data_IF_548865193604
#
_entry.id   IF_548865193604
#
_cell.length_a   1.000
_cell.length_b   1.000
_cell.length_c   1.000
_cell.angle_alpha   90.00
_cell.angle_beta   90.00
_cell.angle_gamma   90.00
#
_symmetry.space_group_name_H-M   'P 1'
#
loop_
_entity.id
_entity.type
_entity.pdbx_description
1 polymer ?
#
# COMPACT_ATOMS: atom_id res chain seq x y z
N UNK A 1 -41.12 -44.70 3.81
CA UNK A 1 -40.59 -44.77 2.62
C UNK A 1 -40.42 -43.51 1.72
N UNK A 2 -41.66 -43.59 1.63
CA UNK A 2 -41.99 -42.27 0.56
C UNK A 2 -41.85 -40.68 0.91
N UNK A 3 -41.74 -40.91 2.12
CA UNK A 3 -41.89 -39.35 2.95
C UNK A 3 -39.95 -38.58 3.05
N UNK A 4 -38.77 -39.81 3.10
CA UNK A 4 -37.72 -39.84 3.12
C UNK A 4 -36.88 -39.03 2.09
N UNK A 5 -37.77 -40.02 0.89
CA UNK A 5 -37.17 -39.87 -0.51
C UNK A 5 -37.28 -38.31 -1.24
N UNK A 6 -38.95 -38.02 -0.63
CA UNK A 6 -39.08 -36.81 -1.25
C UNK A 6 -38.13 -35.55 -0.04
N UNK A 7 -37.94 -35.74 1.15
CA UNK A 7 -37.04 -35.10 1.56
C UNK A 7 -35.58 -34.88 1.41
N UNK A 8 -35.02 -35.50 0.95
CA UNK A 8 -34.10 -36.13 0.28
C UNK A 8 -33.77 -35.12 -0.98
N UNK A 9 -34.95 -35.46 -1.90
CA UNK A 9 -34.91 -34.78 -3.35
C UNK A 9 -35.50 -33.38 -3.26
N UNK A 10 -35.56 -33.15 -1.93
CA UNK A 10 -35.86 -31.23 -1.63
C UNK A 10 -34.78 -30.70 -1.13
N UNK A 11 -34.60 -31.70 -0.41
CA UNK A 11 -32.84 -31.23 0.22
C UNK A 11 -31.57 -30.89 -0.93
N UNK A 12 -31.94 -32.15 -1.75
CA UNK A 12 -30.94 -31.75 -2.74
C UNK A 12 -31.39 -30.96 -4.13
N UNK A 13 -32.36 -30.57 -4.39
CA UNK A 13 -32.83 -29.38 -5.22
C UNK A 13 -32.53 -28.16 -4.13
N UNK A 14 -32.99 -27.68 -2.43
CA UNK A 14 -32.18 -27.01 -1.83
C UNK A 14 -31.04 -26.66 -2.17
N UNK A 15 -30.01 -27.60 -2.16
CA UNK A 15 -28.70 -27.61 -2.45
C UNK A 15 -28.14 -27.43 -3.84
N UNK A 16 -29.20 -28.15 -4.83
CA UNK A 16 -28.68 -27.49 -6.18
C UNK A 16 -29.26 -25.68 -6.51
N UNK A 17 -30.30 -25.54 -6.31
CA UNK A 17 -30.51 -23.76 -6.02
C UNK A 17 -29.73 -23.34 -5.32
N UNK A 18 -29.09 -23.43 -4.09
CA UNK A 18 -28.48 -22.59 -3.29
C UNK A 18 -27.11 -22.73 -4.13
N UNK A 19 -26.59 -23.75 -4.53
CA UNK A 19 -25.20 -23.72 -5.51
C UNK A 19 -24.73 -22.56 -6.50
N UNK A 20 -25.76 -21.89 -6.46
CA UNK A 20 -25.65 -20.81 -8.07
C UNK A 20 -25.67 -19.43 -6.42
N UNK A 21 -24.93 -19.33 -6.15
CA UNK A 21 -25.49 -18.26 -4.80
C UNK A 21 -23.66 -17.74 -5.13
N UNK A 22 -23.60 -16.72 -5.84
CA UNK A 22 -23.10 -14.89 -5.56
C UNK A 22 -21.85 -15.40 -5.27
N UNK A 23 -20.50 -15.66 -6.02
CA UNK A 23 -19.34 -15.65 -5.28
C UNK A 23 -18.94 -15.03 -6.47
N UNK A 24 -17.88 -13.57 -5.70
CA UNK A 24 -17.13 -12.72 -6.68
C UNK A 24 -16.63 -13.67 -7.56
N UNK A 25 -16.60 -13.75 -8.94
CA UNK A 25 -15.31 -14.56 -9.98
C UNK A 25 -14.48 -14.12 -9.67
N UNK A 26 -13.55 -15.11 -9.71
CA UNK A 26 -11.88 -14.87 -10.19
C UNK A 26 -11.31 -14.31 -11.14
N UNK A 27 -10.63 -13.46 -10.93
CA UNK A 27 -10.58 -12.04 -12.51
C UNK A 27 -11.23 -11.32 -11.91
N UNK A 28 -12.56 -10.96 -10.87
CA UNK A 28 -13.25 -9.57 -10.39
C UNK A 28 -11.45 -8.69 -10.10
N UNK A 29 -11.65 -7.03 -10.60
CA UNK A 29 -10.67 -6.05 -10.62
C UNK A 29 -11.95 -5.34 -10.12
N UNK A 30 -10.99 -5.37 -8.52
CA UNK A 30 -11.51 -4.21 -7.53
C UNK A 30 -10.54 -3.31 -7.55
N UNK A 31 -11.53 -2.12 -6.66
CA UNK A 31 -10.96 -0.78 -7.08
C UNK A 31 -11.49 -0.25 -5.73
N UNK A 32 -10.94 0.60 -5.06
CA UNK A 32 -11.02 1.74 -3.58
C UNK A 32 -10.66 2.74 -4.06
N UNK A 33 -10.87 3.90 -3.54
CA UNK A 33 -10.51 5.48 -3.50
C UNK A 33 -8.93 5.42 -2.13
N UNK A 34 -8.78 6.35 -2.69
CA UNK A 34 -7.44 7.08 -1.31
C UNK A 34 -8.23 7.21 -0.10
N UNK A 35 -7.33 7.92 0.74
CA UNK A 35 -8.40 8.57 2.08
C UNK A 35 -9.20 10.09 1.17
N UNK A 36 -9.93 10.20 2.51
CA UNK A 36 -11.29 10.79 1.87
C UNK A 36 -12.09 10.46 1.16
N UNK A 37 -12.10 9.37 0.36
CA UNK A 37 -13.01 8.96 -0.90
C UNK A 37 -12.53 9.29 -2.12
N UNK A 38 -11.05 10.07 -2.03
CA UNK A 38 -10.66 10.86 -3.16
C UNK A 38 -9.86 9.82 -4.58
N UNK A 39 -10.32 9.86 -5.32
CA UNK A 39 -9.75 8.99 -6.49
C UNK A 39 -9.71 10.10 -7.98
N UNK A 40 -8.20 10.13 -8.12
CA UNK A 40 -7.67 10.81 -9.72
C UNK A 40 -8.85 10.36 -10.46
N UNK A 41 -9.24 11.60 -11.19
CA UNK A 41 -10.71 11.03 -11.92
C UNK A 41 -12.16 11.08 -11.91
N UNK A 42 -11.74 10.68 -10.29
CA UNK A 42 -13.87 10.45 -10.00
C UNK A 42 -14.12 11.63 -8.93
N UNK A 43 -13.60 11.90 -8.00
CA UNK A 43 -13.47 13.31 -6.90
C UNK A 43 -12.33 14.07 -6.95
N UNK A 44 -11.50 13.71 -7.38
CA UNK A 44 -10.32 14.66 -7.68
C UNK A 44 -9.68 14.84 -8.95
N UNK A 45 -8.98 15.85 -9.85
CA UNK A 45 -8.23 15.91 -11.03
C UNK A 45 -7.03 16.55 -10.50
N UNK A 46 -7.14 17.15 -9.57
CA UNK A 46 -5.69 17.92 -8.91
C UNK A 46 -4.31 16.91 -7.76
N UNK A 47 -3.23 16.66 -8.32
CA UNK A 47 -1.98 15.76 -8.07
C UNK A 47 -1.14 16.97 -7.01
N UNK A 48 -1.29 16.57 -5.47
CA UNK A 48 -0.68 17.61 -4.32
C UNK A 48 0.84 17.70 -5.15
N UNK A 49 1.04 18.68 -4.34
CA UNK A 49 2.43 19.60 -4.61
C UNK A 49 4.18 18.76 -4.51
N UNK A 50 3.72 18.18 -3.53
CA UNK A 50 4.96 17.47 -2.80
C UNK A 50 4.91 15.97 -3.42
N UNK A 51 6.31 16.12 -4.13
CA UNK A 51 7.03 15.22 -3.94
C UNK A 51 7.49 14.25 -2.87
N UNK A 52 7.39 14.88 -2.04
CA UNK A 52 7.37 14.63 -0.47
C UNK A 52 6.10 13.61 -0.40
N UNK A 53 5.31 13.82 -0.63
CA UNK A 53 3.82 13.05 -0.58
C UNK A 53 3.41 11.60 -1.03
N UNK A 54 4.24 12.00 -2.51
CA UNK A 54 4.42 10.90 -3.52
C UNK A 54 5.65 9.53 -3.55
N UNK A 55 6.66 10.38 -2.25
CA UNK A 55 8.10 9.65 -2.29
C UNK A 55 7.62 9.15 -0.43
N UNK A 56 7.27 10.06 -0.04
CA UNK A 56 7.34 9.63 2.14
C UNK A 56 5.90 10.01 2.07
N UNK A 57 5.12 10.37 1.77
CA UNK A 57 4.00 10.46 2.81
C UNK A 57 2.29 9.39 2.16
N UNK A 58 2.86 8.41 1.21
CA UNK A 58 1.94 7.58 1.22
C UNK A 58 0.78 7.63 0.01
N UNK A 59 0.18 8.59 -0.07
CA UNK A 59 -1.08 8.53 -1.47
C UNK A 59 -0.45 9.60 -1.88
N UNK A 60 -1.09 9.75 -3.73
CA UNK A 60 -1.38 10.69 -4.72
C UNK A 60 -2.76 10.69 -4.58
N UNK A 61 -3.57 10.09 -3.76
CA UNK A 61 -5.08 10.54 -4.36
C UNK A 61 -5.78 9.82 -5.72
N UNK A 62 -4.91 8.72 -5.96
CA UNK A 62 -4.83 8.05 -7.23
C UNK A 62 -6.17 7.14 -7.25
N UNK A 63 -6.73 6.70 -5.74
CA UNK A 63 -7.12 5.47 -5.98
C UNK A 63 -5.83 4.11 -5.78
N UNK A 64 -6.57 2.92 -5.63
CA UNK A 64 -6.25 1.58 -5.69
C UNK A 64 -6.56 0.34 -6.48
N UNK A 65 -5.84 -0.85 -7.14
CA UNK A 65 -6.29 -1.87 -7.59
C UNK A 65 -5.80 -3.07 -7.44
N UNK A 66 -7.11 -3.69 -7.22
CA UNK A 66 -6.84 -5.58 -7.05
C UNK A 66 -7.00 -6.64 -8.24
N UNK A 67 -6.46 -7.50 -8.23
CA UNK A 67 -6.92 -8.60 -8.42
C UNK A 67 -7.71 -9.73 -7.90
N UNK A 68 -8.84 -10.20 -8.04
CA UNK A 68 -9.42 -11.16 -7.29
C UNK A 68 -8.99 -12.33 -7.65
N UNK A 69 -8.53 -13.43 -6.90
CA UNK A 69 -7.95 -14.77 -7.36
C UNK A 69 -8.98 -16.05 -6.81
N UNK A 70 -10.13 -15.50 -5.75
CA UNK A 70 -10.65 -16.53 -5.39
C UNK A 70 -10.52 -16.95 -4.29
N UNK A 71 -11.29 -17.38 -3.44
CA UNK A 71 -10.99 -18.14 -1.68
C UNK A 71 -10.42 -16.49 -1.09
N UNK A 72 -11.57 -15.60 -1.07
CA UNK A 72 -11.15 -14.38 -0.41
C UNK A 72 -9.67 -14.09 0.15
N UNK A 73 -9.04 -13.80 -1.88
CA UNK A 73 -7.70 -13.85 -1.61
C UNK A 73 -7.64 -12.99 -2.86
N UNK A 74 -6.73 -11.77 -2.97
CA UNK A 74 -6.30 -10.83 -4.06
C UNK A 74 -4.64 -10.67 -4.15
N UNK A 75 -4.52 -10.69 -5.44
CA UNK A 75 -3.05 -10.00 -5.79
C UNK A 75 -3.13 -8.36 -6.37
N UNK A 76 -1.57 -7.61 -5.87
CA UNK A 76 -2.08 -6.29 -6.06
C UNK A 76 -0.47 -6.06 -5.56
N UNK A 77 -0.29 -4.76 -6.43
CA UNK A 77 0.81 -4.06 -6.30
C UNK A 77 0.96 -2.58 -5.42
N UNK A 78 1.27 -2.92 -4.49
CA UNK A 78 2.03 -1.85 -3.04
C UNK A 78 3.50 -1.81 -3.66
N UNK A 79 3.52 -0.59 -2.33
CA UNK A 79 5.59 -0.50 -2.50
C UNK A 79 6.27 -1.73 -1.70
N UNK A 80 5.40 -2.53 -1.16
CA UNK A 80 6.61 -3.61 -0.80
C UNK A 80 6.97 -4.81 -1.82
N UNK A 81 5.98 -4.76 -3.19
CA UNK A 81 5.87 -5.50 -4.09
C UNK A 81 5.03 -5.92 -4.69
N UNK A 82 4.42 -6.65 -5.57
CA UNK A 82 3.17 -7.16 -6.29
C UNK A 82 3.31 -8.45 -4.60
N UNK A 83 2.35 -8.10 -4.59
CA UNK A 83 1.65 -9.31 -3.25
C UNK A 83 0.36 -10.35 -3.22
N UNK A 84 -0.10 -11.54 -2.43
CA UNK A 84 -0.95 -12.53 -2.48
C UNK A 84 -1.47 -12.29 -1.00
N UNK A 85 -2.58 -11.16 -0.29
CA UNK A 85 -3.53 -11.24 0.78
C UNK A 85 -4.73 -11.24 0.93
N UNK A 86 -5.14 -11.90 1.85
CA UNK A 86 -6.33 -11.60 2.27
C UNK A 86 -7.14 -10.53 1.43
N UNK A 87 -8.35 -10.62 0.91
CA UNK A 87 -8.83 -9.80 0.29
C UNK A 87 -9.69 -8.62 1.03
N UNK A 88 -10.21 -9.05 2.74
CA UNK A 88 -10.08 -8.31 3.80
C UNK A 88 -8.94 -6.94 4.16
N UNK A 89 -8.36 -7.51 3.42
CA UNK A 89 -6.69 -6.31 3.61
C UNK A 89 -6.92 -5.47 2.15
N UNK A 90 -7.47 -5.16 1.67
CA UNK A 90 -7.80 -4.49 0.62
C UNK A 90 -8.12 -3.44 0.83
N UNK A 91 -8.73 -3.15 1.69
CA UNK A 91 -8.92 -1.77 2.49
C UNK A 91 -8.95 -2.19 4.34
N UNK A 92 -7.61 -2.18 4.84
CA UNK A 92 -7.66 -2.58 6.00
C UNK A 92 -7.96 -1.80 6.79
N UNK A 93 -8.47 -2.00 8.41
CA UNK A 93 -9.44 -1.07 9.26
C UNK A 93 -8.57 0.52 9.05
N UNK A 94 -7.19 0.47 9.29
CA UNK A 94 -6.28 1.30 9.07
C UNK A 94 -6.75 2.51 8.35
N UNK A 95 -7.31 1.98 6.83
CA UNK A 95 -7.62 2.99 6.38
C UNK A 95 -8.95 3.17 5.96
N UNK A 96 -10.07 2.84 6.17
CA UNK A 96 -11.57 2.96 6.47
C UNK A 96 -11.84 3.93 7.84
N UNK A 97 -10.42 3.68 8.71
CA UNK A 97 -10.53 5.29 9.72
C UNK A 97 -10.29 6.45 8.77
N UNK A 98 -9.10 6.53 8.19
CA UNK A 98 -8.74 7.48 7.13
C UNK A 98 -9.64 7.83 5.63
N UNK A 99 -11.22 6.98 6.07
CA UNK A 99 -12.45 7.58 4.95
C UNK A 99 -11.74 7.11 3.60
N UNK A 100 -11.20 5.65 3.39
CA UNK A 100 -11.21 4.95 2.21
C UNK A 100 -12.15 4.02 1.77
N UNK A 101 -12.84 4.06 0.59
CA UNK A 101 -13.97 3.73 0.37
C UNK A 101 -13.83 2.55 -1.01
N UNK A 102 -14.72 1.68 -0.53
CA UNK A 102 -14.49 0.84 -1.62
C UNK A 102 -15.78 1.39 -2.98
N UNK A 103 -15.19 1.08 -4.35
CA UNK A 103 -15.46 1.83 -5.36
C UNK A 103 -16.59 0.91 -6.39
N UNK A 104 -16.33 -0.56 -6.55
CA UNK A 104 -16.41 -1.29 -6.97
C UNK A 104 -16.04 -2.26 -7.43
N UNK A 105 -16.55 -3.76 -7.94
CA UNK A 105 -15.95 -4.67 -8.71
C UNK A 105 -15.99 -4.66 -10.01
N UNK A 106 -15.41 -4.72 -11.07
CA UNK A 106 -15.52 -5.28 -12.38
C UNK A 106 -15.06 -6.51 -13.28
N UNK A 107 -15.23 -7.05 -13.81
CA UNK A 107 -14.96 -8.22 -14.90
C UNK A 107 -14.89 -7.91 -16.36
N UNK A 108 -14.10 -8.01 -17.28
CA UNK A 108 -14.37 -8.12 -18.82
C UNK A 108 -15.71 -8.38 -19.71
N UNK A 109 -15.52 -8.01 -20.11
CA UNK A 109 -17.28 -8.12 -20.85
C UNK A 109 -16.79 -9.86 -21.36
N UNK A 110 -18.47 -10.25 -21.23
CA UNK A 110 -19.05 -11.30 -21.87
C UNK A 110 -18.34 -12.65 -20.83
N UNK A 111 -17.66 -12.32 -19.80
CA UNK A 111 -17.16 -13.18 -18.66
C UNK A 111 -18.14 -14.25 -18.58
N UNK A 112 -19.14 -14.07 -18.57
CA UNK A 112 -19.72 -15.40 -17.90
C UNK A 112 -20.28 -16.33 -19.41
N UNK A 113 -19.74 -15.86 -20.59
CA UNK A 113 -19.59 -16.86 -21.63
C UNK A 113 -18.48 -17.86 -21.12
N UNK A 114 -18.86 -19.05 -21.52
CA UNK A 114 -17.80 -19.74 -21.28
C UNK A 114 -17.05 -20.34 -22.48
N UNK A 115 -17.79 -20.23 -23.86
CA UNK A 115 -17.32 -20.03 -25.17
C UNK A 115 -15.81 -18.61 -25.26
N UNK A 116 -15.93 -17.52 -24.44
CA UNK A 116 -14.73 -16.77 -24.55
C UNK A 116 -14.10 -16.90 -23.07
N UNK A 117 -14.60 -17.10 -22.14
CA UNK A 117 -14.26 -17.80 -20.34
C UNK A 117 -14.12 -18.92 -19.87
N UNK A 118 -13.45 -19.23 -20.65
CA UNK A 118 -14.10 -21.13 -20.19
C UNK A 118 -13.10 -20.50 -19.02
N UNK A 119 -13.54 -21.74 -17.88
CA UNK A 119 -12.57 -22.56 -16.86
C UNK A 119 -11.26 -22.15 -16.62
N UNK A 120 -10.68 -22.89 -17.69
CA UNK A 120 -9.32 -22.77 -17.92
C UNK A 120 -8.85 -21.82 -17.98
N UNK A 121 -9.05 -21.16 -18.98
CA UNK A 121 -9.02 -20.17 -19.25
C UNK A 121 -8.76 -18.98 -18.07
N UNK A 122 -9.61 -18.86 -17.22
CA UNK A 122 -9.59 -18.28 -16.39
C UNK A 122 -8.86 -18.71 -14.79
N UNK A 123 -8.73 -19.75 -15.02
CA UNK A 123 -7.76 -20.49 -13.99
C UNK A 123 -6.01 -20.24 -14.99
N UNK A 124 -5.73 -20.16 -16.18
CA UNK A 124 -4.69 -19.71 -16.49
C UNK A 124 -4.21 -18.25 -16.23
N UNK A 125 -5.09 -17.15 -16.13
CA UNK A 125 -5.13 -15.56 -15.64
C UNK A 125 -4.67 -16.08 -14.71
N UNK A 126 -5.15 -16.53 -13.63
CA UNK A 126 -4.84 -15.80 -12.12
C UNK A 126 -3.76 -16.86 -12.02
N UNK A 127 -2.91 -18.07 -13.04
CA UNK A 127 -1.50 -18.50 -13.09
C UNK A 127 -0.94 -17.66 -12.72
N UNK A 128 -1.05 -16.95 -13.86
CA UNK A 128 -0.18 -15.99 -15.16
C UNK A 128 -0.17 -14.67 -13.60
N UNK A 129 -0.78 -14.52 -13.39
CA UNK A 129 -0.92 -13.31 -12.02
C UNK A 129 -0.04 -13.63 -10.92
N UNK A 130 -0.25 -15.00 -10.21
CA UNK A 130 0.54 -16.03 -9.35
C UNK A 130 1.71 -15.22 -9.88
N UNK A 131 2.05 -16.06 -10.99
CA UNK A 131 4.17 -15.67 -11.16
C UNK A 131 4.64 -14.52 -11.20
N UNK A 132 3.47 -13.25 -10.86
CA UNK A 132 4.19 -11.61 -11.21
C UNK A 132 4.08 -11.77 -9.65
N UNK A 133 3.70 -12.34 -8.17
CA UNK A 133 4.00 -12.01 -7.14
C UNK A 133 5.26 -12.30 -6.66
N UNK A 134 5.74 -11.55 -5.56
CA UNK A 134 7.36 -10.97 -5.52
C UNK A 134 8.14 -9.77 -6.78
N UNK A 135 7.57 -9.59 -7.52
CA UNK A 135 8.02 -8.17 -8.33
C UNK A 135 8.08 -7.00 -8.12
N UNK A 136 8.69 -6.00 -7.86
CA UNK A 136 8.72 -4.88 -7.49
C UNK A 136 8.04 -4.02 -8.05
N UNK A 137 7.90 -2.47 -6.98
CA UNK A 137 6.59 -1.86 -7.73
C UNK A 137 6.99 -0.76 -8.39
N UNK A 138 6.19 0.01 -9.01
CA UNK A 138 6.70 0.89 -9.92
C UNK A 138 6.62 2.49 -9.31
N UNK A 139 8.05 2.58 -8.19
CA UNK A 139 7.34 3.85 -7.41
C UNK A 139 7.67 5.61 -8.15
N UNK A 140 8.14 5.47 -9.62
CA UNK A 140 7.95 6.67 -9.89
C UNK A 140 6.97 6.72 -11.52
N UNK A 141 6.28 5.60 -11.87
CA UNK A 141 4.99 5.38 -12.87
C UNK A 141 5.54 5.24 -13.80
N UNK A 142 7.34 5.62 -13.93
CA UNK A 142 7.65 5.27 -15.57
C UNK A 142 7.67 4.01 -16.85
N UNK A 143 7.74 2.83 -15.88
CA UNK A 143 7.15 1.78 -16.26
C UNK A 143 5.60 1.19 -16.54
N UNK A 144 5.07 1.59 -15.51
CA UNK A 144 3.16 1.70 -15.23
C UNK A 144 3.14 -0.31 -15.36
N UNK A 145 3.00 -0.90 -16.71
CA UNK A 145 2.86 -2.02 -17.12
C UNK A 145 3.95 -3.21 -17.01
N UNK A 146 4.90 -2.56 -16.54
CA UNK A 146 6.17 -3.76 -15.99
C UNK A 146 6.74 -3.96 -16.76
N UNK A 147 6.98 -3.28 -17.97
CA UNK A 147 8.36 -3.03 -18.80
C UNK A 147 9.79 -3.84 -18.70
N UNK A 148 10.25 -3.35 -17.26
CA UNK A 148 11.41 -3.65 -16.97
C UNK A 148 11.33 -4.80 -16.01
N UNK A 149 9.88 -5.00 -15.09
CA UNK A 149 9.53 -6.02 -13.81
C UNK A 149 8.78 -5.29 -12.90
N UNK A 150 8.86 -4.23 -13.33
CA UNK A 150 7.96 -3.10 -12.14
C UNK A 150 6.45 -2.77 -12.13
N UNK A 151 6.12 -2.71 -11.40
CA UNK A 151 4.38 -2.78 -11.46
C UNK A 151 3.94 -1.58 -10.73
N UNK A 152 2.46 -0.64 -11.32
CA UNK A 152 1.48 -0.06 -10.95
C UNK A 152 0.65 -1.54 -10.61
N UNK A 153 -0.17 -0.57 -9.39
CA UNK A 153 -1.21 -1.49 -8.98
C UNK A 153 -2.11 -1.47 -10.22
N UNK A 154 -2.52 -0.28 -11.29
CA UNK A 154 -3.12 -0.43 -12.14
C UNK A 154 -2.79 -1.25 -13.83
N UNK A 155 -1.36 -1.21 -13.44
CA UNK A 155 -0.70 -1.56 -14.60
C UNK A 155 -0.08 -3.21 -14.54
N UNK A 156 -0.33 -3.51 -12.94
CA UNK A 156 -0.41 -4.80 -12.82
C UNK A 156 -1.39 -5.40 -13.50
N UNK A 157 -2.49 -5.45 -13.54
CA UNK A 157 -4.35 -5.84 -13.91
C UNK A 157 -3.88 -5.84 -15.36
N UNK A 158 -3.72 -4.69 -16.11
CA UNK A 158 -3.90 -4.95 -17.37
C UNK A 158 -2.31 -5.54 -17.97
N UNK A 159 -1.03 -5.52 -17.20
CA UNK A 159 -0.25 -6.03 -17.77
C UNK A 159 -1.01 -7.68 -17.80
N UNK A 160 -1.52 -8.43 -16.25
CA UNK A 160 -2.01 -9.47 -16.41
C UNK A 160 -2.80 -10.29 -17.49
N UNK A 161 -3.91 -9.11 -17.65
CA UNK A 161 -5.02 -9.48 -18.32
C UNK A 161 -4.37 -9.28 -20.09
N UNK A 162 -3.77 -8.50 -20.32
CA UNK A 162 -3.16 -8.54 -21.92
C UNK A 162 -2.03 -9.38 -22.31
N UNK A 163 -1.66 -9.64 -21.87
CA UNK A 163 -0.36 -10.68 -21.65
C UNK A 163 -0.14 -12.45 -21.32
N UNK A 164 -1.29 -12.49 -20.83
CA UNK A 164 -1.65 -13.92 -20.42
C UNK A 164 -2.24 -14.58 -21.87
N UNK A 165 -1.27 -15.84 -22.15
CA UNK A 165 -1.77 -16.24 -23.33
C UNK A 165 -0.81 -15.94 -24.70
N UNK A 166 0.14 -15.20 -23.79
CA UNK A 166 1.36 -14.77 -25.07
C UNK A 166 1.15 -13.34 -25.76
N UNK A 167 0.26 -12.53 -24.92
CA UNK A 167 -0.05 -10.87 -25.87
C UNK A 167 -1.15 -11.21 -26.40
N UNK A 168 -1.90 -12.15 -26.22
CA UNK A 168 -3.24 -12.18 -26.95
C UNK A 168 -4.47 -12.22 -26.14
N UNK A 169 -4.08 -11.96 -24.76
CA UNK A 169 -5.39 -12.12 -23.61
C UNK A 169 -6.56 -10.86 -23.99
N UNK A 170 -6.69 -9.94 -23.03
CA UNK A 170 -7.70 -9.35 -22.87
C UNK A 170 -7.26 -8.00 -23.14
N UNK A 171 -8.17 -7.05 -23.72
CA UNK A 171 -7.22 -5.78 -23.27
C UNK A 171 -8.64 -5.06 -22.97
N UNK A 172 -8.16 -4.66 -21.60
CA UNK A 172 -8.94 -3.78 -20.35
C UNK A 172 -9.03 -2.41 -20.95
N UNK A 173 -8.16 -1.54 -21.15
CA UNK A 173 -8.37 -0.45 -21.51
C UNK A 173 -7.23 0.06 -22.52
N UNK A 174 -7.95 0.61 -23.60
CA UNK A 174 -7.28 0.81 -25.01
C UNK A 174 -6.37 1.79 -24.52
N UNK A 175 -5.33 1.60 -25.53
CA UNK A 175 -4.10 1.95 -25.35
C UNK A 175 -4.13 2.98 -26.04
N UNK A 176 -3.73 4.13 -25.37
CA UNK A 176 -3.39 5.65 -25.88
C UNK A 176 -3.08 6.52 -24.83
N UNK A 177 -2.69 7.68 -25.16
CA UNK A 177 -2.66 9.03 -24.52
C UNK A 177 -2.95 9.87 -24.93
N UNK A 178 -3.41 10.40 -23.74
CA UNK A 178 -4.56 11.82 -23.65
C UNK A 178 -4.12 12.72 -24.67
N UNK A 179 -4.73 12.71 -25.86
CA UNK A 179 -5.38 13.75 -27.29
C UNK A 179 -5.44 15.03 -26.52
N UNK A 180 -5.25 15.97 -27.55
CA UNK A 180 -5.44 17.56 -26.46
C UNK A 180 -6.76 17.92 -27.07
N UNK A 181 -7.76 16.83 -27.94
CA UNK A 181 -9.17 17.21 -27.99
C UNK A 181 -10.05 16.10 -27.58
N UNK A 182 -10.89 15.65 -27.69
CA UNK A 182 -11.78 15.27 -27.09
C UNK A 182 -12.33 14.21 -26.35
N UNK A 183 -11.10 13.84 -25.70
CA UNK A 183 -10.97 12.22 -25.04
C UNK A 183 -10.54 12.38 -23.47
N UNK A 184 -11.50 13.98 -22.58
CA UNK A 184 -11.19 13.31 -21.21
C UNK A 184 -11.24 14.90 -20.99
N UNK A 185 -10.99 15.13 -19.32
CA UNK A 185 -11.56 16.14 -18.52
C UNK A 185 -9.66 17.24 -18.21
N UNK A 186 -9.78 18.11 -18.16
CA UNK A 186 -8.36 18.90 -17.68
C UNK A 186 -9.00 19.69 -16.59
N UNK A 187 -8.00 20.32 -15.53
CA UNK A 187 -7.96 20.96 -14.68
C UNK A 187 -6.77 21.94 -14.41
N UNK A 188 -6.45 23.06 -14.31
CA UNK A 188 -5.35 23.84 -14.11
C UNK A 188 -5.14 23.81 -12.82
N UNK A 189 -3.79 24.11 -12.18
CA UNK A 189 -3.56 23.31 -10.82
C UNK A 189 -2.30 24.30 -10.83
N UNK A 190 -2.41 24.84 -8.74
CA UNK A 190 -1.17 25.89 -8.86
C UNK A 190 -0.73 25.13 -8.09
N UNK A 191 1.06 25.42 -8.14
CA UNK A 191 1.97 24.36 -7.75
C UNK A 191 2.63 25.36 -6.83
N UNK A 192 2.56 25.71 -5.77
CA UNK A 192 3.49 25.70 -4.31
C UNK A 192 4.22 25.11 -3.78
N UNK A 193 5.78 24.57 -4.27
CA UNK A 193 6.36 23.77 -3.47
C UNK A 193 7.88 24.12 -3.41
N UNK A 194 8.58 23.33 -3.28
CA UNK A 194 10.04 23.48 -2.57
C UNK A 194 10.45 23.81 -4.37
N UNK A 195 10.35 22.77 -4.75
CA UNK A 195 11.33 23.28 -6.49
C UNK A 195 10.58 24.49 -7.04
N UNK A 196 9.67 25.06 -7.00
CA UNK A 196 9.19 26.38 -7.10
C UNK A 196 9.36 27.56 -6.15
N UNK A 197 10.40 27.10 -5.54
CA UNK A 197 10.91 27.90 -4.49
C UNK A 197 9.49 28.95 -3.77
N UNK A 198 8.27 27.79 -3.52
CA UNK A 198 7.42 28.32 -2.97
C UNK A 198 6.60 29.57 -3.66
N UNK A 199 7.01 29.74 -5.16
CA UNK A 199 6.14 30.70 -6.23
C UNK A 199 4.85 30.08 -6.67
N UNK A 200 4.07 30.55 -7.24
CA UNK A 200 2.97 29.77 -7.61
C UNK A 200 3.77 29.60 -9.14
N UNK A 201 3.20 27.96 -9.62
CA UNK A 201 3.67 27.07 -10.74
C UNK A 201 1.87 26.89 -10.87
N UNK A 202 1.56 28.15 -12.49
CA UNK A 202 -0.41 27.63 -12.56
C UNK A 202 0.22 26.00 -14.05
N UNK A 203 0.09 24.96 -14.07
CA UNK A 203 -0.16 23.97 -15.14
C UNK A 203 -1.26 23.25 -15.30
N UNK A 204 -1.23 22.67 -16.11
CA UNK A 204 -2.37 22.09 -16.70
C UNK A 204 -2.37 21.09 -16.48
N UNK A 205 -3.11 19.73 -15.84
CA UNK A 205 -3.45 18.05 -15.90
C UNK A 205 -4.75 18.12 -16.70
N UNK A 206 -4.57 16.95 -17.22
CA UNK A 206 -5.59 16.12 -18.07
C UNK A 206 -5.87 14.79 -17.41
N UNK A 207 -7.03 14.29 -17.26
CA UNK A 207 -7.45 12.77 -16.95
C UNK A 207 -8.09 12.15 -18.52
N UNK A 208 -7.58 11.01 -19.21
CA UNK A 208 -7.58 10.57 -19.86
C UNK A 208 -9.19 9.84 -19.57
N UNK A 209 -9.95 9.52 -20.47
CA UNK A 209 -11.56 8.73 -20.27
C UNK A 209 -11.75 7.67 -21.09
N UNK A 210 -11.44 7.48 -22.49
CA UNK A 210 -11.22 6.39 -23.30
C UNK A 210 -10.32 5.80 -23.66
N UNK A 211 -9.03 6.04 -22.68
CA UNK A 211 -7.68 5.46 -23.00
C UNK A 211 -7.17 5.56 -22.06
N UNK A 212 -5.62 4.96 -21.94
CA UNK A 212 -5.19 4.71 -20.39
C UNK A 212 -4.09 5.65 -20.20
N UNK A 213 -3.69 6.25 -20.69
CA UNK A 213 -2.61 7.45 -20.18
C UNK A 213 -3.38 8.87 -20.33
N UNK A 214 -3.12 9.39 -18.78
CA UNK A 214 -4.02 10.78 -18.40
C UNK A 214 -2.75 12.06 -18.20
N UNK A 215 -2.36 13.11 -19.16
CA UNK A 215 -1.19 13.96 -19.03
C UNK A 215 -0.76 14.60 -17.73
N UNK A 216 -0.31 14.69 -17.35
CA UNK A 216 0.61 15.30 -15.80
C UNK A 216 1.39 16.30 -16.29
N UNK A 217 1.02 17.56 -15.27
CA UNK A 217 1.90 18.44 -15.74
C UNK A 217 2.68 19.04 -14.17
N UNK A 218 3.84 18.39 -14.02
CA UNK A 218 4.32 19.10 -12.46
C UNK A 218 5.71 19.29 -12.49
N UNK A 219 5.77 21.29 -11.88
CA UNK A 219 7.20 21.39 -11.54
C UNK A 219 8.53 20.24 -12.01
N UNK A 220 7.98 19.17 -11.21
CA UNK A 220 9.89 18.01 -11.21
C UNK A 220 9.19 17.13 -11.55
N UNK A 221 8.30 16.68 -12.39
CA UNK A 221 7.86 15.43 -13.08
C UNK A 221 9.12 14.97 -14.23
N UNK A 222 9.80 16.07 -14.76
CA UNK A 222 10.97 15.78 -15.27
C UNK A 222 12.47 15.43 -14.44
N UNK A 223 12.25 16.01 -13.51
CA UNK A 223 13.36 16.13 -12.60
C UNK A 223 13.40 14.42 -11.40
N UNK A 224 12.48 14.12 -11.44
CA UNK A 224 12.11 12.84 -10.48
C UNK A 224 11.73 11.35 -11.36
N UNK A 225 11.67 11.79 -13.26
CA UNK A 225 11.24 10.81 -13.74
C UNK A 225 10.23 10.41 -13.65
N UNK A 226 9.07 10.91 -12.86
CA UNK A 226 7.80 10.81 -12.52
C UNK A 226 6.56 10.70 -13.93
N UNK A 227 5.75 9.25 -14.30
CA UNK A 227 5.33 9.08 -15.21
C UNK A 227 6.17 8.59 -16.46
N UNK A 228 5.48 8.07 -16.96
CA UNK A 228 5.76 7.50 -18.32
C UNK A 228 6.12 8.64 -19.64
N UNK A 229 6.84 8.47 -20.17
CA UNK A 229 7.50 9.66 -20.98
C UNK A 229 7.27 9.15 -22.40
N UNK A 230 6.55 10.15 -22.65
CA UNK A 230 5.94 10.16 -24.54
C UNK A 230 5.54 11.27 -25.67
N UNK A 231 6.28 11.92 -26.25
CA UNK A 231 6.21 13.22 -27.04
C UNK A 231 6.65 14.40 -26.28
N UNK A 232 7.76 14.13 -25.24
CA UNK A 232 8.17 15.05 -24.20
C UNK A 232 7.14 15.59 -23.43
N UNK A 233 6.25 14.77 -22.90
CA UNK A 233 5.21 15.43 -22.25
C UNK A 233 5.39 13.53 -20.59
N UNK A 234 4.66 14.03 -19.90
CA UNK A 234 4.63 12.95 -18.97
C UNK A 234 3.09 12.37 -18.53
N UNK A 235 3.14 11.26 -18.46
CA UNK A 235 1.83 10.82 -18.07
C UNK A 235 1.98 9.44 -17.41
N UNK A 236 0.59 9.36 -16.18
CA UNK A 236 0.39 8.45 -15.65
C UNK A 236 -1.19 7.28 -15.71
N UNK A 237 -1.21 6.56 -16.01
CA UNK A 237 -2.26 5.65 -15.71
C UNK A 237 -2.53 5.64 -14.38
N UNK A 238 -3.87 6.22 -14.18
CA UNK A 238 -4.67 5.75 -13.13
C UNK A 238 -5.80 4.73 -13.17
N UNK A 239 -6.08 4.37 -11.80
CA UNK A 239 -7.37 3.31 -11.31
C UNK A 239 -8.31 3.67 -11.74
N UNK A 240 -8.86 4.95 -12.09
CA UNK A 240 -10.27 5.21 -12.35
C UNK A 240 -10.58 4.89 -13.74
N UNK A 241 -9.35 5.60 -14.71
CA UNK A 241 -9.64 5.53 -15.85
C UNK A 241 -9.41 4.25 -16.48
N UNK A 242 -8.93 3.21 -15.99
CA UNK A 242 -9.44 1.57 -16.18
C UNK A 242 -11.01 1.37 -15.43
N UNK A 243 -11.21 1.66 -14.28
CA UNK A 243 -12.51 1.57 -14.32
C UNK A 243 -13.22 1.96 -15.02
N UNK A 244 -13.61 3.09 -15.48
CA UNK A 244 -14.27 3.57 -16.18
C UNK A 244 -14.73 2.77 -17.70
N UNK A 245 -14.02 1.66 -18.12
CA UNK A 245 -13.80 1.49 -19.41
C UNK A 245 -15.17 0.63 -19.58
N UNK A 246 -15.56 0.80 -20.78
CA UNK A 246 -16.81 0.05 -21.50
C UNK A 246 -16.28 -1.06 -22.00
N UNK A 247 -15.02 -1.73 -21.61
CA UNK A 247 -14.56 -3.47 -21.82
C UNK A 247 -14.65 -3.72 -20.85
N UNK A 248 -15.51 -3.49 -19.69
CA UNK A 248 -15.81 -4.19 -17.95
C UNK A 248 -17.07 -3.58 -18.07
N UNK A 249 -17.51 -4.83 -17.42
CA UNK A 249 -18.77 -4.93 -16.94
C UNK A 249 -19.11 -4.82 -15.38
N UNK A 250 -19.69 -3.86 -14.26
CA UNK A 250 -19.60 -3.84 -13.11
C UNK A 250 -20.51 -5.41 -12.42
N UNK A 251 -19.62 -5.83 -11.53
CA UNK A 251 -20.13 -7.11 -11.02
C UNK A 251 -20.49 -7.38 -9.39
N UNK A 252 -21.23 -7.80 -8.60
CA UNK A 252 -21.46 -7.99 -7.38
C UNK A 252 -20.55 -7.95 -6.43
N UNK A 253 -20.07 -7.55 -5.61
CA UNK A 253 -18.83 -8.26 -4.65
C UNK A 253 -19.21 -8.19 -3.18
N UNK A 254 -19.90 -10.23 -3.15
CA UNK A 254 -20.31 -10.59 -1.93
C UNK A 254 -19.26 -11.32 -0.92
N UNK A 255 -17.91 -10.81 -1.47
CA UNK A 255 -16.61 -11.33 -0.12
C UNK A 255 -16.04 -10.34 0.12
N UNK A 256 -15.70 -10.47 1.31
CA UNK A 256 -15.38 -9.35 2.49
C UNK A 256 -14.04 -8.71 1.98
N UNK A 257 -14.15 -7.77 1.62
CA UNK A 257 -12.84 -6.76 0.44
C UNK A 257 -12.32 -5.60 1.81
N UNK A 258 -12.85 -5.48 2.92
CA UNK A 258 -12.47 -4.35 3.93
C UNK A 258 -12.35 -4.85 5.56
N UNK A 259 -11.76 -4.51 6.23
CA UNK A 259 -12.07 -4.48 7.28
C UNK A 259 -11.23 -5.37 8.27
N UNK A 260 -9.94 -5.89 7.59
CA UNK A 260 -8.80 -6.26 7.82
C UNK A 260 -9.33 -8.03 8.60
N UNK A 261 -8.56 -8.90 8.41
CA UNK A 261 -8.52 -10.34 9.26
C UNK A 261 -8.16 -10.08 10.66
N UNK A 262 -9.01 -9.53 11.90
CA UNK A 262 -8.40 -10.04 12.84
C UNK A 262 -10.23 -10.20 13.72
N UNK A 263 -9.85 -10.81 14.47
CA UNK A 263 -10.71 -11.19 15.50
C UNK A 263 -10.93 -9.67 16.41
N UNK A 264 -12.37 -9.58 16.60
CA UNK A 264 -12.77 -8.40 17.64
C UNK A 264 -12.30 -8.09 18.67
N UNK A 265 -11.17 -8.88 19.10
CA UNK A 265 -10.66 -8.57 20.50
C UNK A 265 -9.45 -7.36 20.77
N UNK A 266 -10.27 -6.33 21.78
CA UNK A 266 -9.03 -5.46 22.04
C UNK A 266 -7.82 -5.72 22.37
N UNK A 267 -6.71 -5.85 22.11
CA UNK A 267 -5.30 -6.14 22.12
C UNK A 267 -4.28 -5.99 21.04
N UNK A 268 -4.85 -4.53 20.06
CA UNK A 268 -3.79 -4.10 19.04
C UNK A 268 -3.03 -3.35 20.05
N UNK A 269 -2.63 -2.81 21.10
CA UNK A 269 -2.53 -1.47 21.75
C UNK A 269 -1.20 -2.46 21.85
N UNK A 270 -0.58 -3.55 21.71
CA UNK A 270 1.17 -3.92 21.80
C UNK A 270 1.91 -3.38 20.73
N UNK A 271 1.46 -3.09 19.66
CA UNK A 271 2.08 -2.19 18.11
C UNK A 271 2.54 -0.55 18.41
N UNK A 272 1.61 -0.02 18.80
CA UNK A 272 1.65 1.72 18.91
C UNK A 272 2.89 2.37 19.77
N UNK A 273 3.75 3.23 19.30
CA UNK A 273 4.30 4.22 20.22
C UNK A 273 3.58 5.12 20.18
N UNK A 274 2.29 5.33 20.98
CA UNK A 274 1.06 6.37 21.45
C UNK A 274 1.98 7.65 21.21
N UNK A 275 2.93 8.49 22.16
CA UNK A 275 3.45 9.60 22.55
C UNK A 275 3.87 10.03 21.23
N UNK A 276 4.62 9.08 20.41
CA UNK A 276 5.70 9.64 19.42
C UNK A 276 4.29 9.72 17.64
N UNK A 277 3.42 8.70 17.61
CA UNK A 277 2.28 8.97 16.83
C UNK A 277 1.47 9.86 17.40
N UNK A 278 1.27 10.71 18.37
CA UNK A 278 0.55 11.78 18.98
C UNK A 278 1.00 12.76 18.47
N UNK A 279 2.36 13.36 18.66
CA UNK A 279 3.47 13.83 18.35
C UNK A 279 3.65 14.34 16.98
N UNK A 280 3.55 13.39 16.08
CA UNK A 280 4.22 13.43 14.39
C UNK A 280 2.74 13.07 13.73
N UNK A 281 1.75 12.68 14.18
CA UNK A 281 0.40 12.34 13.82
C UNK A 281 0.05 10.97 12.53
N UNK A 282 1.04 10.48 12.94
CA UNK A 282 0.49 9.40 11.72
C UNK A 282 1.97 7.99 12.75
N UNK A 283 1.15 7.03 12.99
CA UNK A 283 1.57 5.43 12.90
C UNK A 283 3.03 5.01 12.29
N UNK A 284 2.94 5.25 11.18
CA UNK A 284 3.85 5.37 10.03
C UNK A 284 4.49 6.32 9.78
N UNK A 285 4.83 7.13 10.90
CA UNK A 285 6.09 8.63 10.53
C UNK A 285 7.12 7.52 10.69
N UNK A 286 8.49 8.22 10.05
CA UNK A 286 9.77 7.63 10.17
C UNK A 286 10.31 7.60 11.59
N UNK A 287 10.09 8.47 12.28
CA UNK A 287 10.70 8.65 13.40
C UNK A 287 9.83 7.67 14.70
N UNK A 288 8.35 7.32 14.21
CA UNK A 288 7.51 6.29 15.08
C UNK A 288 8.42 5.06 14.51
N UNK A 289 8.48 4.85 13.35
CA UNK A 289 9.34 3.30 13.33
C UNK A 289 10.73 3.24 13.60
N UNK A 290 11.92 4.64 13.49
CA UNK A 290 12.89 4.54 14.64
C UNK A 290 12.68 3.97 16.03
N UNK A 291 11.67 4.51 16.61
CA UNK A 291 11.46 4.51 18.20
C UNK A 291 10.82 2.65 18.06
N UNK A 292 9.84 2.19 17.34
CA UNK A 292 9.48 0.76 17.28
C UNK A 292 10.57 0.02 16.44
N UNK A 293 11.68 0.20 15.88
CA UNK A 293 12.66 -0.47 15.86
C UNK A 293 13.50 -0.51 16.84
N UNK A 294 13.81 0.52 17.45
CA UNK A 294 14.72 0.70 18.97
C UNK A 294 13.80 -0.20 19.68
N UNK A 295 12.62 -0.15 19.89
CA UNK A 295 11.61 -0.96 20.85
C UNK A 295 12.19 -2.37 21.19
N UNK A 296 12.00 -2.99 19.74
CA UNK A 296 11.65 -4.02 19.46
C UNK A 296 12.93 -5.04 19.12
N UNK A 297 14.22 -4.44 19.06
CA UNK A 297 15.43 -4.42 19.10
C UNK A 297 16.02 -4.86 20.59
N UNK A 298 16.15 -3.26 20.88
CA UNK A 298 16.47 -3.26 22.39
C UNK A 298 15.77 -3.28 23.51
N UNK A 299 14.85 -3.05 23.66
CA UNK A 299 13.82 -2.46 25.13
C UNK A 299 12.84 -4.59 25.08
N UNK A 300 12.58 -4.73 24.43
CA UNK A 300 12.31 -6.09 23.81
C UNK A 300 12.72 -7.32 24.68
N UNK A 301 13.84 -7.29 24.49
CA UNK A 301 15.07 -8.36 24.56
C UNK A 301 15.45 -8.13 25.86
N UNK A 302 15.39 -7.18 27.00
CA UNK A 302 15.32 -7.15 28.29
C UNK A 302 14.81 -6.84 29.34
N UNK A 303 15.25 -7.75 30.13
CA UNK A 303 13.76 -7.86 31.31
C UNK A 303 13.10 -6.52 31.90
N UNK A 304 14.17 -5.35 32.01
CA UNK A 304 13.92 -4.01 32.32
C UNK A 304 13.56 -3.11 31.44
N UNK A 305 13.58 -3.40 30.06
CA UNK A 305 12.94 -3.02 29.12
C UNK A 305 11.44 -3.27 28.78
N UNK A 306 11.29 -5.02 28.66
CA UNK A 306 10.16 -4.77 29.14
C UNK A 306 9.12 -4.25 30.05
N UNK A 307 9.96 -3.84 31.24
CA UNK A 307 8.90 -3.25 32.57
C UNK A 307 8.55 -1.73 32.30
N UNK A 308 9.49 -0.92 31.63
CA UNK A 308 9.54 0.18 30.63
C UNK A 308 8.26 -0.11 29.29
N UNK A 309 8.27 -0.93 29.09
CA UNK A 309 7.26 -0.64 28.20
C UNK A 309 5.79 -1.17 28.21
N UNK A 310 5.76 -1.89 29.63
CA UNK A 310 4.35 -2.27 30.57
C UNK A 310 4.07 -0.97 31.10
N UNK A 311 5.08 -0.15 31.52
CA UNK A 311 4.67 1.33 32.02
C UNK A 311 3.85 2.35 31.15
N UNK A 312 4.96 2.24 30.19
CA UNK A 312 4.15 3.16 29.25
C UNK A 312 3.11 2.97 28.16
N UNK A 313 3.00 1.43 28.36
CA UNK A 313 1.70 0.98 27.53
C UNK A 313 0.22 1.63 28.93
N UNK A 314 0.56 1.42 29.77
CA UNK A 314 -0.34 1.44 31.22
C UNK A 314 -0.53 2.86 31.01
N UNK A 315 0.52 4.16 31.21
CA UNK A 315 0.41 5.66 31.36
C UNK A 315 0.19 6.49 30.57
N UNK A 316 0.52 6.16 29.27
CA UNK A 316 1.06 7.12 28.10
C UNK A 316 -0.54 7.39 27.29
N UNK A 317 -1.62 6.38 26.89
CA UNK A 317 -2.50 6.65 26.50
C UNK A 317 -2.97 7.81 26.73
N UNK A 318 -3.80 8.15 27.73
CA UNK A 318 -4.17 9.51 28.34
C UNK A 318 -3.74 10.38 28.08
N UNK A 319 -2.19 10.65 27.90
CA UNK A 319 -1.51 11.65 27.61
C UNK A 319 -1.11 12.16 26.25
N UNK A 320 -0.89 10.95 25.67
CA UNK A 320 -0.79 10.78 23.68
C UNK A 320 -2.43 11.52 23.51
N UNK A 321 -3.77 10.93 23.85
CA UNK A 321 -4.98 11.81 23.81
C UNK A 321 -5.03 13.20 24.13
N UNK A 322 -4.09 13.34 24.90
CA UNK A 322 -4.36 15.31 24.81
C UNK A 322 -3.44 15.69 23.66
N UNK A 323 -1.68 15.18 23.65
CA UNK A 323 -1.44 15.91 22.64
C UNK A 323 -1.59 15.85 21.21
N UNK A 324 -2.33 14.37 20.69
CA UNK A 324 -3.07 14.59 19.82
C UNK A 324 -4.21 15.77 19.19
N UNK A 325 -4.47 16.05 20.25
CA UNK A 325 -5.86 17.25 20.00
C UNK A 325 -4.98 18.79 19.81
N UNK A 326 -3.78 19.16 20.38
CA UNK A 326 -3.17 20.46 20.32
C UNK A 326 -1.89 20.16 19.73
N UNK A 327 -2.21 21.56 18.89
CA UNK A 327 -1.14 21.47 17.92
C UNK A 327 0.50 22.33 18.98
N UNK A 328 0.02 23.00 19.65
CA UNK A 328 1.23 23.86 20.31
C UNK A 328 2.04 22.68 21.62
N UNK A 329 0.97 21.56 21.98
CA UNK A 329 1.45 20.29 22.78
C UNK A 329 1.88 19.38 21.48
N UNK A 330 1.70 18.97 20.52
CA UNK A 330 2.72 18.22 19.53
C UNK A 330 4.14 18.73 19.00
N UNK A 331 4.00 20.05 18.78
CA UNK A 331 5.36 20.92 18.56
C UNK A 331 5.90 20.13 19.75
N UNK A 332 5.82 20.99 21.12
CA UNK A 332 6.82 20.75 22.46
C UNK A 332 7.16 19.28 22.69
N UNK A 333 6.22 18.51 22.09
CA UNK A 333 6.21 16.81 22.01
C UNK A 333 7.39 16.39 21.56
N UNK A 334 7.36 17.14 20.15
CA UNK A 334 8.62 16.70 18.89
C UNK A 334 9.57 17.08 19.37
N UNK A 335 10.07 18.62 20.45
CA UNK A 335 11.09 18.88 20.21
C UNK A 335 11.82 18.47 21.34
N UNK A 336 10.98 17.99 23.01
CA UNK A 336 11.34 17.07 23.52
C UNK A 336 11.93 15.49 23.17
N UNK A 337 11.09 15.20 22.12
CA UNK A 337 11.73 13.85 21.64
C UNK A 337 12.73 13.97 20.87
N UNK A 338 13.35 15.44 20.07
CA UNK A 338 14.18 15.24 19.61
C UNK A 338 15.81 14.94 19.94
N UNK A 339 15.93 14.74 21.34
CA UNK A 339 17.02 14.27 21.64
C UNK A 339 16.90 12.61 21.52
N UNK A 340 15.93 12.09 22.09
CA UNK A 340 15.17 10.74 22.33
C UNK A 340 15.66 10.05 20.71
N UNK A 341 15.11 10.12 19.38
CA UNK A 341 15.41 10.52 18.73
C UNK A 341 16.62 10.02 17.84
N UNK A 342 17.48 10.86 18.05
CA UNK A 342 19.09 10.75 17.67
C UNK A 342 19.57 9.67 18.34
N UNK A 343 19.03 9.63 19.74
CA UNK A 343 20.15 8.64 20.35
C UNK A 343 19.56 7.32 19.71
N UNK A 344 17.92 7.12 19.97
CA UNK A 344 17.63 6.15 18.56
C UNK A 344 17.84 5.32 17.58
N UNK A 345 17.49 6.86 16.43
CA UNK A 345 18.20 6.79 15.27
C UNK A 345 20.11 6.14 15.34
N UNK A 346 20.67 6.71 16.21
CA UNK A 346 22.38 6.36 15.98
C UNK A 346 22.69 5.18 16.80
N UNK A 347 21.64 4.71 17.77
CA UNK A 347 21.45 3.06 17.81
C UNK A 347 21.48 2.25 17.23
N UNK A 348 20.82 2.72 16.36
CA UNK A 348 20.53 1.89 15.08
C UNK A 348 21.19 1.49 13.87
N UNK A 349 21.76 2.81 13.30
CA UNK A 349 22.72 2.29 12.29
C UNK A 349 24.07 2.38 12.74
N UNK A 350 24.46 2.96 13.84
CA UNK A 350 25.80 2.63 14.37
C UNK A 350 25.58 0.83 13.94
N UNK A 351 26.49 0.30 13.89
CA UNK A 351 26.08 -1.51 13.74
C UNK A 351 26.26 -1.83 15.01
N UNK A 352 25.71 -2.93 15.66
CA UNK A 352 25.91 -3.38 17.17
C UNK A 352 26.83 -4.46 17.40
N UNK A 353 27.29 -4.57 16.05
CA UNK A 353 28.79 -5.25 15.99
C UNK A 353 30.58 -4.43 16.04
N UNK A 354 30.06 -3.03 15.76
CA UNK A 354 31.07 -1.71 15.67
C UNK A 354 31.09 -1.75 17.37
N UNK A 355 30.40 -1.52 17.94
CA UNK A 355 29.86 -0.70 19.36
C UNK A 355 30.43 -2.26 20.21
N UNK A 356 29.79 -3.11 19.90
CA UNK A 356 30.15 -4.45 20.65
C UNK A 356 31.57 -4.73 20.47
N UNK A 357 31.99 -4.94 19.58
CA UNK A 357 33.56 -5.40 19.04
C UNK A 357 34.64 -3.92 19.48
N UNK A 358 34.25 -2.57 19.52
CA UNK A 358 34.65 -1.82 20.22
C UNK A 358 34.71 -1.95 21.67
N UNK A 359 33.92 -1.98 22.55
CA UNK A 359 33.45 -3.01 24.03
C UNK A 359 34.37 -3.71 24.15
N UNK A 360 34.97 -4.92 23.49
CA UNK A 360 35.28 -6.22 23.52
C UNK A 360 36.96 -6.08 23.46
N UNK A 361 36.94 -5.30 22.36
CA UNK A 361 38.84 -4.13 22.45
C UNK A 361 39.01 -3.59 23.96
N UNK A 362 38.15 -2.80 23.90
CA UNK A 362 38.29 -1.62 25.35
C UNK A 362 38.60 -2.69 26.30
N UNK A 363 37.54 -3.58 26.42
CA UNK A 363 37.84 -4.59 27.85
C UNK A 363 38.91 -5.50 27.67
N UNK A 364 39.31 -6.18 26.65
CA UNK A 364 40.40 -6.90 26.26
C UNK A 364 42.00 -6.29 26.98
N UNK A 365 41.66 -5.02 26.30
CA UNK A 365 42.91 -3.72 26.40
C UNK A 365 42.87 -3.35 27.94
N UNK A 366 41.96 -3.15 29.11
CA UNK A 366 42.01 -3.23 29.95
C UNK A 366 42.52 -4.40 31.14
N UNK A 367 41.64 -5.14 30.75
CA UNK A 367 42.30 -6.85 31.30
C UNK A 367 43.60 -7.87 31.31
N UNK A 368 44.62 -7.38 29.91
CA UNK A 368 45.77 -7.59 29.12
C UNK A 368 46.46 -7.16 30.58
N UNK A 369 46.68 -5.62 31.39
CA UNK A 369 48.06 -5.60 32.73
C UNK A 369 47.33 -6.37 34.08
N UNK A 370 46.53 -7.31 33.90
CA UNK A 370 46.06 -7.56 35.12
C UNK A 370 45.99 -9.24 34.77
N UNK A 371 45.83 -9.87 33.65
CA UNK A 371 47.04 -10.77 33.34
C UNK A 371 48.26 -10.80 33.45
N UNK A 372 49.07 -9.87 32.65
CA UNK A 372 50.60 -9.84 32.15
C UNK A 372 50.65 -9.76 34.08
N UNK A 373 50.45 -9.05 34.74
CA UNK A 373 50.53 -8.69 36.44
C UNK A 373 50.26 -9.91 37.17
N UNK A 374 49.14 -10.86 36.77
CA UNK A 374 49.31 -12.49 37.81
C UNK A 374 50.76 -13.47 37.01
N UNK A 375 50.79 -13.07 35.74
CA UNK A 375 51.74 -13.77 35.45
C UNK A 375 53.56 -14.05 35.53
N UNK A 376 53.64 -12.38 35.98
CA UNK A 376 55.16 -11.90 36.28
C UNK A 376 55.40 -11.93 38.10
N UNK A 377 54.05 -12.68 38.79
CA UNK A 377 54.90 -12.65 40.13
C UNK A 377 55.40 -14.50 39.95
N UNK A 378 56.70 -14.63 40.47
CA UNK A 378 57.05 -15.76 40.01
C UNK A 378 57.32 -16.42 41.95
N UNK A 379 56.87 -17.55 41.89
CA UNK A 379 56.83 -17.97 43.56
C UNK A 379 57.65 -18.23 44.28
#
# INVERSE_FOLDING_TARGET
MKRSTCLLSILVIVLMIAGSGLALERGAILYHTSEDGKMYGLTALELPCSLIDILILREVGSGHVALYIGNERIIHAVREGVEETDSRNFIPRTDLRRGFRYVGAKIPLNYDDPAVWSDTRKSQLILFAKQQVGKPYDTNFSHQKGEDGDFTCVGLVEYVYENFEGGTGYDITPFGYYPETGTGRSQYQTYNCADTLWQDDTRKNSFAEDIEFSQIRHPSANTLDMGRKHNGERYIFFPYTQYIQTTTTPVATDVPVSGGGGSDDDDDDWWECFIVTAAYGSPLHPHVTTFRDFRDRYLRTSTAGRMIIGAYYKYSPPLARFIAKHQGAQTATRIVLLPALVVTYLSLKLEPALLWTSISLILGLLLLPVYFHRRQRPE
#
